data_IF_292068422640
#
_entry.id   IF_292068422640
#
_cell.length_a   1.000
_cell.length_b   1.000
_cell.length_c   1.000
_cell.angle_alpha   90.00
_cell.angle_beta   90.00
_cell.angle_gamma   90.00
#
_symmetry.space_group_name_H-M   'P 1'
#
loop_
_entity.id
_entity.type
_entity.pdbx_description
1 polymer ?
#
# COMPACT_ATOMS: atom_id res chain seq x y z
N UNK A 1 -21.78 3.44 -4.65
CA UNK A 1 -21.73 3.38 -2.93
C UNK A 1 -20.67 3.89 -2.11
N UNK A 2 -19.52 4.64 -1.61
CA UNK A 2 -18.78 5.54 -0.72
C UNK A 2 -19.09 4.28 0.13
N UNK A 3 -17.75 3.04 0.45
CA UNK A 3 -18.06 2.72 1.93
C UNK A 3 -17.31 3.56 3.12
N UNK A 4 -17.86 3.22 4.13
CA UNK A 4 -18.33 4.21 5.12
C UNK A 4 -16.72 4.36 5.80
N UNK A 5 -15.63 5.36 6.31
CA UNK A 5 -15.10 5.58 6.51
C UNK A 5 -14.98 4.85 8.50
N UNK A 6 -13.83 3.87 8.36
CA UNK A 6 -13.72 3.45 9.76
C UNK A 6 -13.32 4.37 10.82
N UNK A 7 -13.96 4.09 11.85
CA UNK A 7 -13.85 5.22 13.23
C UNK A 7 -12.46 4.86 13.33
N UNK A 8 -11.29 4.18 13.33
CA UNK A 8 -10.13 4.11 13.50
C UNK A 8 -9.33 4.44 12.52
N UNK A 9 -9.27 4.67 11.34
CA UNK A 9 -8.82 5.62 10.03
C UNK A 9 -9.53 7.23 10.41
N UNK A 10 -10.30 7.16 10.79
CA UNK A 10 -11.04 8.37 11.15
C UNK A 10 -10.54 9.39 12.42
N UNK A 11 -10.24 8.68 13.23
CA UNK A 11 -9.63 8.92 14.72
C UNK A 11 -8.23 9.29 14.35
N UNK A 12 -7.48 8.35 14.10
CA UNK A 12 -5.83 8.46 13.54
C UNK A 12 -5.85 9.79 12.63
N UNK A 13 -6.46 9.68 11.89
CA UNK A 13 -6.58 11.29 10.74
C UNK A 13 -6.95 12.32 11.78
N UNK A 14 -7.76 12.25 12.57
CA UNK A 14 -8.14 14.03 13.17
C UNK A 14 -6.74 14.42 13.95
N UNK A 15 -6.49 12.93 15.00
CA UNK A 15 -5.21 13.52 15.88
C UNK A 15 -4.04 13.79 15.53
N UNK A 16 -3.68 13.57 14.18
CA UNK A 16 -2.72 13.73 13.56
C UNK A 16 -2.89 15.11 12.66
N UNK A 17 -3.84 15.90 12.63
CA UNK A 17 -4.30 17.00 11.90
C UNK A 17 -4.31 18.04 12.53
N UNK A 18 -4.40 19.16 11.88
CA UNK A 18 -4.30 20.61 12.48
C UNK A 18 -5.86 20.56 12.16
N UNK A 19 -6.70 20.05 11.50
CA UNK A 19 -8.05 20.25 11.16
C UNK A 19 -9.12 19.51 12.13
N UNK A 20 -10.06 20.33 12.53
CA UNK A 20 -10.92 19.15 13.50
C UNK A 20 -12.43 18.42 12.93
N UNK A 21 -12.21 18.31 11.49
CA UNK A 21 -13.12 17.90 10.81
C UNK A 21 -12.22 17.53 9.74
N UNK A 22 -13.38 16.23 9.10
CA UNK A 22 -12.60 14.98 8.39
C UNK A 22 -12.37 15.69 6.83
N UNK A 23 -13.36 16.44 6.42
CA UNK A 23 -13.07 17.57 5.11
C UNK A 23 -12.28 18.26 5.11
N UNK A 24 -11.79 18.75 5.77
CA UNK A 24 -10.53 19.69 6.43
C UNK A 24 -9.39 18.68 6.50
N UNK A 25 -9.55 17.78 7.57
CA UNK A 25 -8.39 17.30 8.08
C UNK A 25 -7.40 16.23 6.51
N UNK A 26 -8.45 15.55 6.16
CA UNK A 26 -7.76 15.03 4.53
C UNK A 26 -7.40 15.93 3.36
N UNK A 27 -7.09 16.98 3.78
CA UNK A 27 -6.65 17.82 2.51
C UNK A 27 -5.25 18.27 2.81
N UNK A 28 -4.94 18.12 4.15
CA UNK A 28 -3.64 17.95 4.69
C UNK A 28 -2.32 17.44 4.38
N UNK A 29 -2.74 15.97 4.06
CA UNK A 29 -1.86 15.06 3.87
C UNK A 29 -2.22 15.43 1.73
N UNK A 30 -0.65 14.89 0.99
CA UNK A 30 -0.53 15.54 0.12
C UNK A 30 0.69 14.66 -0.49
N UNK A 31 1.69 13.85 0.47
CA UNK A 31 2.43 12.53 -0.42
C UNK A 31 2.15 10.69 0.11
N UNK A 32 2.14 10.12 -0.56
CA UNK A 32 1.66 9.20 -0.40
C UNK A 32 3.43 8.29 -0.59
N UNK A 33 4.48 7.23 -0.03
CA UNK A 33 5.30 6.58 -0.23
C UNK A 33 5.10 4.99 -0.12
N UNK A 34 5.47 3.96 -1.19
CA UNK A 34 5.50 3.13 -0.76
C UNK A 34 6.84 2.53 -0.03
N UNK A 35 5.76 1.80 1.42
CA UNK A 35 6.87 0.96 2.84
C UNK A 35 6.79 -0.31 2.31
N UNK A 36 7.81 -0.55 1.25
CA UNK A 36 7.70 -2.00 1.32
C UNK A 36 8.73 -3.01 1.92
N UNK A 37 7.95 -4.05 2.89
CA UNK A 37 8.87 -3.96 4.16
C UNK A 37 9.59 -5.91 3.34
N UNK A 38 8.85 -5.89 2.35
CA UNK A 38 9.60 -7.40 1.49
C UNK A 38 9.06 -8.50 2.15
N UNK A 39 8.23 -8.70 3.42
CA UNK A 39 8.13 -10.25 3.83
C UNK A 39 6.90 -10.61 4.40
N UNK A 40 5.76 -9.68 5.14
CA UNK A 40 4.64 -10.12 6.06
C UNK A 40 3.54 -9.04 5.52
N UNK A 41 2.12 -9.73 5.64
CA UNK A 41 0.72 -9.20 5.54
C UNK A 41 0.95 -7.98 6.82
N UNK A 42 1.11 -7.07 6.36
CA UNK A 42 0.74 -5.83 7.49
C UNK A 42 -0.57 -5.54 7.84
N UNK A 43 -1.34 -4.84 9.49
CA UNK A 43 -2.40 -4.49 9.12
C UNK A 43 -2.72 -2.91 9.33
N UNK A 44 -3.53 -2.23 8.32
CA UNK A 44 -3.45 -0.63 8.39
C UNK A 44 -4.00 -0.75 9.31
N UNK A 45 -3.70 0.81 10.00
CA UNK A 45 -4.52 1.65 10.63
C UNK A 45 -5.86 1.37 10.70
N UNK A 46 -6.15 0.93 9.48
CA UNK A 46 -8.46 0.79 9.93
C UNK A 46 -8.46 -0.70 10.40
N UNK A 47 -7.67 -1.64 10.84
CA UNK A 47 -7.62 -2.73 11.06
C UNK A 47 -7.53 -3.79 10.01
N UNK A 48 -7.56 -3.51 8.81
CA UNK A 48 -7.78 -4.56 8.00
C UNK A 48 -6.49 -4.76 7.28
N UNK A 49 -5.55 -6.05 7.40
CA UNK A 49 -4.66 -6.84 6.50
C UNK A 49 -4.41 -6.06 4.98
N UNK A 50 -3.09 -5.85 4.72
CA UNK A 50 -3.50 -4.87 3.51
C UNK A 50 -1.33 -6.12 3.02
N UNK A 51 -1.54 -5.73 1.73
CA UNK A 51 -0.68 -6.79 0.98
C UNK A 51 0.58 -5.78 0.86
N UNK A 52 -0.04 -4.56 1.09
CA UNK A 52 1.15 -3.65 0.25
C UNK A 52 0.96 -2.00 1.59
N UNK A 53 1.82 -1.67 2.43
CA UNK A 53 2.25 -0.72 3.30
C UNK A 53 2.40 0.55 2.58
N UNK A 54 1.83 1.35 3.02
CA UNK A 54 1.95 3.33 2.23
C UNK A 54 2.30 4.16 3.82
N UNK A 55 2.94 4.34 3.75
CA UNK A 55 2.52 5.97 4.77
C UNK A 55 2.82 7.00 3.90
N UNK A 56 1.87 7.94 4.50
CA UNK A 56 1.08 9.10 4.35
C UNK A 56 1.87 10.27 5.05
N UNK A 57 2.17 11.43 4.70
CA UNK A 57 2.90 12.48 5.10
C UNK A 57 1.54 13.83 5.17
N UNK A 58 1.69 14.58 6.18
CA UNK A 58 1.29 15.55 6.30
C UNK A 58 1.91 16.81 6.64
N UNK A 59 1.71 17.52 5.35
CA UNK A 59 2.52 18.92 5.12
C UNK A 59 1.93 19.71 6.01
N UNK A 60 0.92 20.05 6.64
CA UNK A 60 0.72 21.22 7.85
C UNK A 60 1.37 20.93 9.27
N UNK A 61 0.86 19.31 9.60
CA UNK A 61 1.26 19.29 11.24
C UNK A 61 3.01 18.06 11.05
N UNK A 62 3.18 18.00 10.07
CA UNK A 62 4.85 17.08 9.94
C UNK A 62 4.69 15.78 10.58
N UNK A 63 3.21 15.34 10.48
CA UNK A 63 2.90 13.79 11.52
C UNK A 63 2.62 12.78 9.75
N UNK A 64 2.85 11.51 10.17
CA UNK A 64 2.55 10.54 9.21
C UNK A 64 1.83 9.42 9.58
N UNK A 65 0.61 8.67 8.81
CA UNK A 65 0.45 8.09 9.38
C UNK A 65 0.39 6.76 8.01
N UNK A 66 1.18 5.75 9.00
CA UNK A 66 1.53 4.52 8.61
C UNK A 66 1.38 3.46 9.82
N UNK A 67 1.30 1.95 8.86
CA UNK A 67 0.83 1.43 8.05
C UNK A 67 -0.88 1.71 7.45
N UNK A 68 -0.28 2.47 6.31
CA UNK A 68 -1.79 2.41 5.50
C UNK A 68 -2.20 1.72 4.31
N UNK A 69 -3.15 1.23 4.27
CA UNK A 69 -3.22 0.42 2.98
C UNK A 69 -4.54 1.72 1.97
N UNK A 70 -3.56 0.97 0.32
CA UNK A 70 -4.50 2.03 -0.79
C UNK A 70 -6.13 2.34 -0.38
N UNK A 71 -6.80 0.97 -0.15
CA UNK A 71 -8.21 1.41 -0.08
C UNK A 71 -8.88 2.75 0.84
N UNK A 72 -7.63 2.49 1.94
CA UNK A 72 -7.79 3.62 3.29
C UNK A 72 -7.27 5.41 2.65
N UNK A 73 -6.13 5.30 1.89
CA UNK A 73 -5.77 6.59 1.13
C UNK A 73 -6.64 6.75 0.08
N UNK A 74 -7.43 6.12 -0.41
CA UNK A 74 -8.68 6.16 -1.45
C UNK A 74 -9.59 6.93 -0.37
N UNK A 75 -9.79 7.02 0.54
CA UNK A 75 -10.56 7.88 1.56
C UNK A 75 -10.73 9.46 1.37
N UNK A 76 -9.42 9.47 1.40
CA UNK A 76 -8.55 10.79 1.34
C UNK A 76 -9.35 11.84 0.27
N UNK A 77 -9.55 11.41 -0.82
CA UNK A 77 -10.10 12.00 -1.82
C UNK A 77 -9.70 13.25 -3.01
N UNK A 78 -8.24 12.65 -2.87
CA UNK A 78 -7.16 13.68 -3.26
C UNK A 78 -6.46 12.95 -5.08
N UNK A 79 -6.96 14.03 -5.94
CA UNK A 79 -6.15 13.31 -7.28
C UNK A 79 -4.85 12.85 -6.95
N UNK A 80 -4.21 13.83 -6.53
CA UNK A 80 -2.63 13.37 -6.85
C UNK A 80 -2.61 12.33 -5.64
N UNK A 81 -2.80 11.40 -4.61
CA UNK A 81 -2.61 10.53 -4.36
C UNK A 81 -3.48 9.47 -4.93
N UNK A 82 -4.31 9.39 -5.18
CA UNK A 82 -4.67 7.91 -6.18
C UNK A 82 -4.24 7.80 -7.37
N UNK A 83 -3.28 9.32 -7.93
CA UNK A 83 -2.58 8.87 -8.97
C UNK A 83 -1.20 8.45 -8.80
N UNK A 84 -0.83 8.90 -7.68
CA UNK A 84 0.80 8.05 -7.08
C UNK A 84 0.27 6.87 -6.70
N UNK A 85 -0.70 6.05 -6.12
CA UNK A 85 -0.98 5.02 -5.88
C UNK A 85 -1.61 3.82 -7.27
N UNK A 86 -1.90 4.51 -8.04
CA UNK A 86 -2.12 3.88 -9.32
C UNK A 86 -0.80 3.56 -10.27
N UNK A 87 0.30 4.39 -9.93
CA UNK A 87 1.55 4.08 -10.78
C UNK A 87 2.48 3.70 -9.63
N UNK A 88 1.89 3.55 -8.50
CA UNK A 88 2.78 2.58 -7.94
C UNK A 88 2.35 1.05 -7.69
N UNK A 89 1.12 0.86 -7.63
CA UNK A 89 0.41 -0.35 -7.62
C UNK A 89 0.60 -1.10 -9.44
N UNK A 90 0.96 -0.28 -10.21
CA UNK A 90 1.31 -0.74 -11.84
C UNK A 90 2.54 -1.36 -11.96
N UNK A 91 3.45 -0.73 -10.79
CA UNK A 91 4.94 -1.06 -10.96
C UNK A 91 4.89 -2.77 -9.97
N UNK A 92 4.33 -2.37 -9.11
CA UNK A 92 3.73 -3.88 -7.90
C UNK A 92 3.65 -5.18 -8.35
N UNK A 93 2.47 -4.92 -9.61
CA UNK A 93 1.86 -6.02 -10.85
C UNK A 93 2.80 -6.37 -11.49
N UNK A 94 3.21 -5.69 -12.14
CA UNK A 94 4.93 -5.75 -13.08
C UNK A 94 5.57 -6.77 -12.67
N UNK A 95 6.41 -6.12 -11.37
CA UNK A 95 7.36 -6.43 -10.75
C UNK A 95 6.74 -8.19 -9.83
N UNK A 96 5.93 -8.15 -9.61
CA UNK A 96 4.46 -9.57 -9.28
C UNK A 96 5.03 -10.59 -9.95
N UNK A 97 5.02 -10.38 -11.42
CA UNK A 97 4.44 -10.78 -12.47
C UNK A 97 5.74 -11.71 -13.14
N UNK A 98 6.90 -10.40 -12.83
CA UNK A 98 8.23 -10.96 -13.52
C UNK A 98 8.77 -11.91 -12.43
N UNK A 99 8.63 -12.06 -11.54
CA UNK A 99 8.84 -12.74 -10.24
C UNK A 99 8.44 -14.33 -10.63
N UNK A 100 7.11 -13.53 -9.93
CA UNK A 100 6.77 -15.38 -10.59
C UNK A 100 7.22 -16.21 -11.96
N UNK A 101 7.36 -14.93 -13.24
CA UNK A 101 7.47 -16.10 -14.54
C UNK A 101 9.66 -16.31 -13.97
N UNK A 102 10.19 -15.41 -13.33
CA UNK A 102 11.72 -16.41 -12.71
C UNK A 102 11.13 -17.44 -12.05
N UNK A 103 10.38 -17.44 -11.32
CA UNK A 103 10.67 -19.11 -10.01
C UNK A 103 10.32 -20.09 -10.98
N UNK A 104 9.03 -19.56 -11.95
CA UNK A 104 8.08 -20.84 -12.56
C UNK A 104 9.98 -21.55 -13.79
N UNK A 105 10.64 -20.23 -14.40
CA UNK A 105 11.58 -21.00 -15.12
C UNK A 105 13.06 -21.62 -14.24
N UNK A 106 12.98 -20.88 -13.04
CA UNK A 106 13.69 -21.64 -12.14
C UNK A 106 13.40 -23.02 -11.42
N UNK A 107 11.91 -23.44 -11.21
CA UNK A 107 11.52 -24.28 -11.29
C UNK A 107 11.95 -25.48 -12.16
N UNK A 108 11.15 -24.84 -13.69
CA UNK A 108 11.41 -26.06 -14.54
C UNK A 108 12.75 -26.49 -14.81
N UNK A 109 13.74 -25.48 -14.76
CA UNK A 109 15.04 -25.72 -15.02
C UNK A 109 15.79 -26.84 -14.12
N UNK A 110 14.89 -27.00 -12.67
CA UNK A 110 15.37 -27.67 -11.60
C UNK A 110 14.86 -28.89 -11.75
N UNK A 111 13.56 -29.07 -12.15
CA UNK A 111 13.04 -30.13 -12.86
C UNK A 111 14.03 -31.14 -14.21
N UNK A 112 14.25 -30.40 -15.24
CA UNK A 112 14.82 -30.76 -16.24
C UNK A 112 16.28 -31.26 -15.60
N UNK A 113 17.01 -30.58 -15.17
CA UNK A 113 18.25 -30.98 -14.51
C UNK A 113 18.29 -32.45 -13.63
N UNK A 114 17.23 -32.75 -13.37
CA UNK A 114 16.78 -33.85 -12.37
C UNK A 114 16.98 -35.23 -13.01
N UNK A 115 15.79 -34.99 -14.25
CA UNK A 115 15.35 -35.95 -15.15
C UNK A 115 16.59 -36.54 -16.08
N UNK A 116 17.80 -35.35 -16.40
CA UNK A 116 18.71 -35.59 -17.28
C UNK A 116 20.21 -36.46 -16.51
N UNK A 117 19.86 -36.22 -15.41
CA UNK A 117 21.43 -36.63 -14.60
C UNK A 117 20.94 -38.18 -13.93
N UNK A 118 19.71 -38.70 -14.46
CA UNK A 118 19.55 -39.90 -14.21
C UNK A 118 19.58 -41.12 -15.11
N UNK A 119 20.88 -40.74 -16.45
CA UNK A 119 20.95 -41.78 -17.41
C UNK A 119 22.42 -41.82 -17.23
#
# INVERSE_FOLDING_TARGET
MTLPVRKSLHDAVLQASKADTWDQATKEWNEVSLIFNGLSRSNCICGNAIKYAYELFNGVTGQRLFPIGSDCVRHFHRLTLDQQLEEEEKLLRKVENLTRKAQKKEKSRSIKAILTNDF
#
